data_IF_866964195091
#
_entry.id   IF_866964195091
#
_cell.length_a   1.000
_cell.length_b   1.000
_cell.length_c   1.000
_cell.angle_alpha   90.00
_cell.angle_beta   90.00
_cell.angle_gamma   90.00
#
_symmetry.space_group_name_H-M   'P 1'
#
loop_
_entity.id
_entity.type
_entity.pdbx_description
1 polymer ?
#
# COMPACT_ATOMS: atom_id res chain seq x y z
N UNK A 1 -9.62 39.73 10.32
CA UNK A 1 -8.88 38.86 10.59
C UNK A 1 -9.72 37.45 10.31
N UNK A 2 -9.31 36.56 9.31
CA UNK A 2 -9.45 35.11 9.52
C UNK A 2 -8.59 34.54 7.88
N UNK A 3 -7.75 34.56 7.73
CA UNK A 3 -6.81 33.99 6.58
C UNK A 3 -5.58 33.18 7.59
N UNK A 4 -6.14 31.99 7.87
CA UNK A 4 -5.12 31.49 9.05
C UNK A 4 -5.66 29.29 8.42
N UNK A 5 -6.52 29.41 7.75
CA UNK A 5 -7.10 28.00 7.54
C UNK A 5 -6.58 26.72 6.25
N UNK A 6 -5.89 28.30 5.27
CA UNK A 6 -5.32 26.91 4.27
C UNK A 6 -3.94 26.82 4.61
N UNK A 7 -3.04 27.11 5.07
CA UNK A 7 -1.37 27.09 5.40
C UNK A 7 -0.98 25.22 5.52
N UNK A 8 -2.15 25.18 6.84
CA UNK A 8 -2.40 23.96 8.14
C UNK A 8 -2.20 22.84 7.09
N UNK A 9 -3.41 22.95 6.29
CA UNK A 9 -4.03 21.52 5.45
C UNK A 9 -2.98 21.46 4.53
N UNK A 10 -1.98 22.67 4.01
CA UNK A 10 -1.33 22.57 2.90
C UNK A 10 0.17 21.46 2.93
N UNK A 11 0.35 22.22 4.30
CA UNK A 11 1.45 21.60 4.72
C UNK A 11 1.31 19.87 5.24
N UNK A 12 -0.10 19.83 5.91
CA UNK A 12 -0.19 18.53 5.95
C UNK A 12 -0.45 17.33 4.36
N UNK A 13 -0.90 17.93 3.27
CA UNK A 13 -1.03 17.37 2.40
C UNK A 13 0.54 17.49 1.55
N UNK A 14 1.43 18.02 1.93
CA UNK A 14 2.58 18.12 1.52
C UNK A 14 3.53 17.29 2.15
N UNK A 15 3.64 17.31 3.71
CA UNK A 15 4.40 16.29 4.36
C UNK A 15 3.60 14.71 4.22
N UNK A 16 2.40 14.35 3.89
CA UNK A 16 1.74 12.98 3.65
C UNK A 16 2.29 12.65 2.23
N UNK A 17 2.41 13.86 1.21
CA UNK A 17 2.89 13.26 -0.10
C UNK A 17 4.34 12.70 -0.36
N UNK A 18 4.91 13.71 0.70
CA UNK A 18 6.18 13.18 0.96
C UNK A 18 6.62 11.93 1.66
N UNK A 19 5.68 11.37 2.97
CA UNK A 19 5.93 10.51 3.50
C UNK A 19 5.38 9.29 2.31
N UNK A 20 4.40 9.28 1.63
CA UNK A 20 4.02 8.29 0.38
C UNK A 20 4.82 8.28 -0.54
N UNK A 21 5.43 9.13 -1.31
CA UNK A 21 6.39 9.16 -1.55
C UNK A 21 7.69 8.43 -1.54
N UNK A 22 7.78 7.94 0.09
CA UNK A 22 9.17 6.97 0.26
C UNK A 22 8.66 5.53 -0.02
N UNK A 23 7.40 5.37 -0.27
CA UNK A 23 6.88 3.95 -0.91
C UNK A 23 7.26 3.77 -2.12
N UNK A 24 8.11 3.77 -3.03
CA UNK A 24 8.79 3.29 -4.36
C UNK A 24 8.92 2.04 -4.70
N UNK A 25 9.23 1.06 -4.19
CA UNK A 25 9.34 -0.33 -4.66
C UNK A 25 7.89 -1.23 -4.26
N UNK A 26 7.54 -1.37 -5.06
CA UNK A 26 6.64 -2.41 -5.42
C UNK A 26 7.04 -3.79 -4.85
N UNK A 27 6.25 -4.50 -4.24
CA UNK A 27 6.50 -5.66 -3.44
C UNK A 27 5.55 -6.51 -3.92
N UNK A 28 4.45 -6.39 -4.19
CA UNK A 28 3.53 -7.38 -4.67
C UNK A 28 2.74 -6.49 -5.89
N UNK A 29 2.00 -7.50 -6.36
CA UNK A 29 1.01 -7.14 -7.46
C UNK A 29 0.18 -8.44 -7.88
N UNK A 30 -1.21 -8.17 -7.46
CA UNK A 30 -1.51 -9.71 -8.17
C UNK A 30 -3.47 -9.06 -8.29
N UNK A 31 -3.67 -9.67 -8.82
CA UNK A 31 -5.66 -10.19 -8.36
C UNK A 31 -6.38 -11.04 -7.30
N UNK A 32 -4.94 -11.96 -6.87
CA UNK A 32 -5.42 -12.81 -5.80
C UNK A 32 -6.22 -11.99 -4.72
N UNK A 33 -7.02 -11.57 -4.24
CA UNK A 33 -7.10 -10.58 -3.05
C UNK A 33 -6.92 -11.97 -1.38
N UNK A 34 -7.22 -12.92 -1.56
CA UNK A 34 -6.71 -13.97 0.04
C UNK A 34 -4.76 -13.74 -0.08
N UNK A 35 -4.26 -14.19 -1.22
CA UNK A 35 -2.75 -13.96 -0.83
C UNK A 35 -2.14 -12.69 -0.74
N UNK A 36 -3.38 -11.45 -1.04
CA UNK A 36 -2.59 -10.04 -0.77
C UNK A 36 -3.01 -10.00 0.95
N UNK A 37 -4.00 -10.39 1.06
CA UNK A 37 -4.35 -10.28 2.81
C UNK A 37 -3.44 -11.02 3.58
N UNK A 38 -2.92 -12.50 2.97
CA UNK A 38 -2.43 -12.95 3.53
C UNK A 38 -0.48 -12.03 3.64
N UNK A 39 -0.04 -11.90 2.42
CA UNK A 39 0.93 -10.89 2.81
C UNK A 39 1.01 -9.61 3.37
N UNK A 40 -0.01 -9.22 3.34
CA UNK A 40 -0.45 -7.73 4.50
C UNK A 40 -0.23 -8.76 6.10
N UNK A 41 -0.80 -9.73 6.91
CA UNK A 41 -1.00 -10.27 7.81
C UNK A 41 0.78 -10.71 8.05
N UNK A 42 1.40 -10.82 7.58
CA UNK A 42 2.75 -11.31 7.27
C UNK A 42 3.47 -10.28 7.54
N UNK A 43 2.84 -9.04 6.74
CA UNK A 43 4.34 -7.73 6.64
C UNK A 43 3.71 -7.18 8.23
N UNK A 44 2.06 -6.99 8.52
CA UNK A 44 2.17 -6.32 10.09
C UNK A 44 2.40 -7.39 11.37
N UNK A 45 2.41 -8.90 11.10
CA UNK A 45 3.67 -9.61 12.06
C UNK A 45 5.07 -8.98 12.17
N UNK A 46 5.54 -8.90 11.18
CA UNK A 46 7.20 -8.55 11.04
C UNK A 46 7.12 -6.65 11.53
N UNK A 47 6.12 -6.14 11.89
CA UNK A 47 6.05 -4.49 12.08
C UNK A 47 6.89 -4.03 10.71
N UNK A 48 6.48 -4.18 9.34
CA UNK A 48 7.19 -3.53 8.37
C UNK A 48 6.02 -2.56 7.97
N UNK A 49 6.50 -1.36 7.79
CA UNK A 49 5.95 -0.35 7.11
C UNK A 49 5.69 -0.54 5.81
N UNK A 50 4.21 -0.79 5.10
CA UNK A 50 3.82 -0.83 3.67
C UNK A 50 2.73 0.06 3.27
N UNK A 51 2.54 0.19 2.15
CA UNK A 51 1.56 0.94 1.93
C UNK A 51 0.52 0.01 0.61
N UNK A 52 -0.49 -0.13 0.52
CA UNK A 52 -1.46 -0.64 -0.08
C UNK A 52 -2.01 -0.25 -1.60
N UNK A 53 -1.79 0.03 -2.90
CA UNK A 53 -3.12 0.22 -3.78
C UNK A 53 -4.05 -0.58 -4.24
N UNK A 54 -5.26 -0.68 -3.98
CA UNK A 54 -6.22 -1.59 -4.76
C UNK A 54 -6.79 -0.67 -5.91
N UNK A 55 -6.00 -1.35 -7.10
CA UNK A 55 -6.76 -0.33 -8.16
C UNK A 55 -7.80 -1.49 -8.85
N UNK A 56 -8.74 -1.08 -8.85
CA UNK A 56 -10.29 -1.41 -8.98
C UNK A 56 -10.08 -0.78 -10.96
N UNK A 57 -10.77 -1.49 -11.95
CA UNK A 57 -11.29 -0.58 -13.28
C UNK A 57 -13.03 -0.70 -12.73
N UNK A 58 -13.11 0.26 -12.26
CA UNK A 58 -14.35 0.95 -11.56
C UNK A 58 -15.00 2.11 -13.18
N UNK A 59 -15.52 1.12 -14.01
CA UNK A 59 -16.66 1.83 -14.72
C UNK A 59 -17.15 1.06 -16.25
N UNK A 60 -17.72 -0.31 -15.90
CA UNK A 60 -19.16 -0.72 -16.61
C UNK A 60 -20.04 -1.68 -15.67
N UNK A 61 -21.15 -1.50 -15.56
CA UNK A 61 -22.37 -1.93 -15.06
C UNK A 61 -22.25 -3.19 -16.57
N UNK A 62 -21.76 -4.16 -16.04
CA UNK A 62 -22.24 -5.65 -16.85
C UNK A 62 -20.90 -6.77 -17.23
N UNK A 63 -21.54 -7.33 -16.52
CA UNK A 63 -20.68 -8.94 -16.42
C UNK A 63 -19.36 -8.96 -15.80
N UNK A 64 -18.96 -10.35 -14.92
CA UNK A 64 -18.38 -10.54 -14.50
C UNK A 64 -16.64 -10.62 -14.47
N UNK A 65 -16.25 -10.68 -12.95
CA UNK A 65 -14.79 -10.80 -12.84
C UNK A 65 -13.88 -9.18 -12.95
N UNK A 66 -14.20 -8.22 -13.09
CA UNK A 66 -13.37 -6.94 -13.10
C UNK A 66 -12.33 -6.86 -12.51
N UNK A 67 -11.02 -6.93 -13.14
CA UNK A 67 -9.95 -7.01 -13.08
C UNK A 67 -9.09 -6.25 -11.97
N UNK A 68 -9.53 -6.17 -10.43
CA UNK A 68 -8.78 -5.66 -9.93
C UNK A 68 -7.54 -5.62 -9.13
N UNK A 69 -6.77 -4.66 -9.37
CA UNK A 69 -5.65 -5.47 -9.13
C UNK A 69 -4.91 -4.91 -7.88
N UNK A 70 -4.38 -5.68 -6.89
CA UNK A 70 -3.93 -5.68 -5.65
C UNK A 70 -2.47 -5.06 -5.51
N UNK A 71 -2.15 -4.13 -4.94
CA UNK A 71 -0.85 -4.03 -4.81
C UNK A 71 0.05 -3.76 -3.93
N UNK A 72 1.04 -3.54 -2.90
CA UNK A 72 1.80 -3.56 -2.01
C UNK A 72 2.89 -2.88 -2.27
N UNK A 73 3.58 -1.44 -1.72
CA UNK A 73 5.08 -0.93 -2.01
C UNK A 73 5.16 -0.37 -0.17
N UNK A 74 6.67 -0.88 -0.51
CA UNK A 74 7.68 -0.62 0.46
C UNK A 74 8.18 0.79 0.45
N UNK A 75 8.79 1.08 2.18
CA UNK A 75 10.17 1.70 1.86
C UNK A 75 11.47 1.34 1.08
N UNK A 76 11.99 1.94 0.81
CA UNK A 76 13.64 1.42 0.05
C UNK A 76 14.35 1.01 0.66
N UNK A 77 14.52 1.38 1.84
CA UNK A 77 15.25 0.90 3.13
C UNK A 77 14.86 -0.09 3.65
N UNK A 78 13.42 -0.28 3.59
CA UNK A 78 12.92 -1.91 3.86
C UNK A 78 12.77 -2.68 3.37
N UNK A 79 13.07 -2.67 2.06
CA UNK A 79 12.92 -3.40 0.74
C UNK A 79 13.27 -4.94 1.05
N UNK A 80 14.36 -5.28 1.41
CA UNK A 80 15.05 -6.63 1.53
C UNK A 80 14.21 -7.32 3.18
N UNK A 81 14.02 -6.64 3.82
CA UNK A 81 13.23 -7.35 5.16
C UNK A 81 11.86 -7.21 4.78
N UNK A 82 11.16 -6.39 3.87
CA UNK A 82 10.06 -6.68 3.54
C UNK A 82 9.50 -8.46 2.50
N UNK A 83 10.63 -8.61 1.69
CA UNK A 83 10.84 -9.43 0.80
C UNK A 83 11.16 -11.12 1.94
N UNK A 84 12.13 -10.98 2.83
CA UNK A 84 11.87 -11.66 3.87
C UNK A 84 10.62 -12.25 4.17
N UNK A 85 10.05 -11.19 5.21
CA UNK A 85 8.84 -11.79 5.64
C UNK A 85 7.65 -11.91 4.58
N UNK A 86 7.50 -11.35 3.47
CA UNK A 86 6.23 -12.21 2.63
C UNK A 86 6.74 -13.39 2.24
N UNK A 87 8.05 -13.90 2.26
CA UNK A 87 8.34 -15.17 1.50
C UNK A 87 8.58 -16.43 2.68
N UNK A 88 8.60 -15.66 4.34
CA UNK A 88 8.34 -16.21 5.27
C UNK A 88 6.80 -16.73 5.43
N UNK A 89 6.47 -17.81 5.14
CA UNK A 89 4.75 -18.33 5.42
C UNK A 89 5.24 -18.04 6.72
N UNK A 90 4.15 -17.55 7.61
CA UNK A 90 3.97 -17.22 9.19
C UNK A 90 3.84 -18.55 9.38
N UNK A 91 5.15 -20.00 10.01
CA UNK A 91 5.41 -21.00 10.48
C UNK A 91 4.60 -20.57 11.90
N UNK A 92 3.51 -20.37 12.22
CA UNK A 92 3.12 -20.62 13.39
C UNK A 92 1.70 -21.23 13.47
#
# INVERSE_FOLDING_TARGET
MSQRIGTVDNLFIHACRKLFSRYKIQLYASHNEEDFHKKILNLNAHYIDYKTNIAGTGKQKTSSEASTVYEIYVKKKDHTLAELAMNTAAHR
#
